data_IF_109109833118
#
_entry.id   IF_109109833118
#
_cell.length_a   1.000
_cell.length_b   1.000
_cell.length_c   1.000
_cell.angle_alpha   90.00
_cell.angle_beta   90.00
_cell.angle_gamma   90.00
#
_symmetry.space_group_name_H-M   'P 1'
#
loop_
_entity.id
_entity.type
_entity.pdbx_description
1 polymer ?
#
# COMPACT_ATOMS: atom_id res chain seq x y z
N UNK A 1 -15.00 3.41 -13.06
CA UNK A 1 -13.85 3.47 -13.95
C UNK A 1 -12.94 2.52 -13.38
N UNK A 2 -11.92 2.53 -14.85
CA UNK A 2 -11.07 1.07 -14.77
C UNK A 2 -10.07 2.09 -13.92
N UNK A 3 -9.33 1.19 -12.67
CA UNK A 3 -8.09 1.26 -11.74
C UNK A 3 -6.55 1.82 -12.91
N UNK A 4 -6.37 2.60 -12.71
CA UNK A 4 -5.12 2.96 -13.16
C UNK A 4 -4.19 1.77 -13.34
N UNK A 5 -3.28 1.16 -13.95
CA UNK A 5 -2.40 0.23 -13.65
C UNK A 5 -1.09 0.49 -13.54
N UNK A 6 -0.57 0.06 -12.42
CA UNK A 6 0.71 0.68 -12.32
C UNK A 6 1.78 -0.58 -12.61
N UNK A 7 2.67 -0.08 -13.48
CA UNK A 7 3.40 -1.28 -14.29
C UNK A 7 4.88 -2.04 -13.86
N UNK A 8 4.84 -1.14 -12.60
CA UNK A 8 6.30 -2.02 -11.70
C UNK A 8 5.80 -2.45 -10.86
N UNK A 9 5.91 -3.15 -9.98
CA UNK A 9 5.59 -3.81 -8.60
C UNK A 9 6.72 -2.84 -7.62
N UNK A 10 5.95 -1.97 -6.60
CA UNK A 10 6.62 -1.29 -5.64
C UNK A 10 6.41 -2.24 -4.34
N UNK A 11 7.87 -2.22 -4.00
CA UNK A 11 8.06 -2.85 -2.10
C UNK A 11 7.14 -1.81 -1.33
N UNK A 12 6.72 -2.97 -0.86
CA UNK A 12 6.00 -2.27 0.58
C UNK A 12 6.68 -2.37 1.62
N UNK A 13 7.28 -1.58 2.84
CA UNK A 13 7.89 -1.69 3.94
C UNK A 13 6.44 -1.52 5.13
N UNK A 14 6.58 -2.35 5.82
CA UNK A 14 5.72 -1.97 7.20
C UNK A 14 5.68 -1.72 8.14
N UNK A 15 5.70 -0.55 8.74
CA UNK A 15 5.97 0.25 9.78
C UNK A 15 5.53 0.11 11.49
N UNK A 16 5.88 0.74 12.44
CA UNK A 16 5.19 0.19 13.93
C UNK A 16 3.78 1.53 14.43
N UNK A 17 2.94 0.80 14.99
CA UNK A 17 2.09 1.95 15.96
C UNK A 17 1.10 2.38 15.30
N UNK A 18 1.32 3.71 15.13
CA UNK A 18 0.48 4.60 14.66
C UNK A 18 0.49 4.55 13.35
N UNK A 19 1.66 4.51 12.91
CA UNK A 19 2.31 4.75 11.48
C UNK A 19 1.70 3.58 10.47
N UNK A 20 1.72 2.15 11.35
CA UNK A 20 0.96 1.21 10.49
C UNK A 20 -0.68 1.44 10.21
N UNK A 21 -1.37 1.88 11.17
CA UNK A 21 -2.65 2.22 11.15
C UNK A 21 -2.86 3.30 9.99
N UNK A 22 -2.33 4.70 10.18
CA UNK A 22 -2.33 5.62 8.90
C UNK A 22 -2.03 5.21 7.59
N UNK A 23 -1.17 4.35 7.64
CA UNK A 23 -0.85 3.73 6.23
C UNK A 23 -1.66 2.86 5.51
N UNK A 24 -2.30 2.17 6.28
CA UNK A 24 -3.42 1.49 6.27
C UNK A 24 -4.49 2.05 5.93
N UNK A 25 -5.21 3.30 6.63
CA UNK A 25 -5.97 3.91 6.05
C UNK A 25 -5.39 4.95 4.48
N UNK A 26 -4.67 5.41 4.42
CA UNK A 26 -4.01 6.35 2.81
C UNK A 26 -4.31 4.84 2.11
N UNK A 27 -3.86 3.82 1.83
CA UNK A 27 -3.58 2.63 0.80
C UNK A 27 -5.25 2.21 0.74
N UNK A 28 -6.12 2.30 1.84
CA UNK A 28 -7.53 1.90 1.31
C UNK A 28 -8.60 3.00 0.97
N UNK A 29 -7.92 3.95 1.57
CA UNK A 29 -8.62 5.30 1.08
C UNK A 29 -8.28 5.75 0.09
N UNK A 30 -6.93 5.97 -0.51
CA UNK A 30 -6.59 6.73 -1.45
C UNK A 30 -5.95 6.03 -2.65
N UNK A 31 -5.68 4.76 -2.60
CA UNK A 31 -4.57 4.10 -3.41
C UNK A 31 -5.68 3.31 -3.88
N UNK A 32 -6.21 1.98 -3.38
CA UNK A 32 -6.68 0.67 -3.95
C UNK A 32 -8.06 0.73 -4.43
N UNK A 33 -8.41 2.00 -4.11
CA UNK A 33 -10.09 2.31 -4.97
C UNK A 33 -9.62 2.60 -6.21
N UNK A 34 -8.20 3.51 -6.53
CA UNK A 34 -7.84 4.42 -7.93
C UNK A 34 -6.99 3.14 -8.49
N UNK A 35 -6.39 3.01 -7.72
CA UNK A 35 -4.37 2.26 -8.43
C UNK A 35 -4.79 0.67 -8.41
N UNK A 36 -4.49 -0.56 -9.65
CA UNK A 36 -4.27 -1.70 -9.49
C UNK A 36 -2.55 -1.58 -10.03
N UNK A 37 -2.38 -2.10 -8.59
CA UNK A 37 -0.78 -2.02 -8.06
C UNK A 37 -0.23 -3.76 -7.39
N UNK A 38 0.87 -4.40 -7.89
CA UNK A 38 1.04 -5.30 -7.28
C UNK A 38 2.42 -5.08 -6.08
N UNK A 39 2.10 -5.33 -4.75
CA UNK A 39 2.70 -4.72 -3.93
C UNK A 39 3.49 -6.00 -3.02
N UNK A 40 4.59 -5.88 -2.99
CA UNK A 40 5.96 -7.12 -2.87
C UNK A 40 5.90 -6.90 -1.05
N UNK A 41 5.21 -7.27 -0.29
CA UNK A 41 4.63 -6.62 0.98
C UNK A 41 5.87 -7.65 2.02
N UNK A 42 6.70 -6.62 2.90
CA UNK A 42 7.86 -7.15 3.68
C UNK A 42 7.84 -6.18 5.12
N UNK A 43 7.16 -7.08 6.08
CA UNK A 43 7.00 -6.61 7.46
C UNK A 43 8.19 -6.68 8.23
N UNK A 44 8.51 -5.19 8.85
CA UNK A 44 10.26 -4.94 9.16
C UNK A 44 10.15 -4.77 11.19
N UNK A 45 8.96 -5.34 11.42
CA UNK A 45 8.15 -5.42 12.60
C UNK A 45 9.49 -6.34 13.36
N UNK A 46 9.96 -6.07 14.91
CA UNK A 46 10.63 -7.38 15.30
C UNK A 46 9.75 -7.95 16.48
#
# INVERSE_FOLDING_TARGET
MSKIRVKTPIVEIDGDEMTRIMWKMVKDRLLLPFLDMDLEYYDLHI
#
